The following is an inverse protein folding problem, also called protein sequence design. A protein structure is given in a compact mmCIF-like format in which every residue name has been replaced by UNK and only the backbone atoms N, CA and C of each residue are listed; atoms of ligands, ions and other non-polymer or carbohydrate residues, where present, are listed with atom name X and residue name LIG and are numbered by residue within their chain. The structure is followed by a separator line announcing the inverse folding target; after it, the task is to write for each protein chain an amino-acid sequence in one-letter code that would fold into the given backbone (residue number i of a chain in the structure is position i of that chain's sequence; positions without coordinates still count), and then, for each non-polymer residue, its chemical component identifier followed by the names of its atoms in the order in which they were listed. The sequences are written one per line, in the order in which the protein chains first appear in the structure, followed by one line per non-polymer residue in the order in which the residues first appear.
data_IF_823506758309
#
_entry.id   IF_823506758309
#
_cell.length_a   1.000
_cell.length_b   1.000
_cell.length_c   1.000
_cell.angle_alpha   90.00
_cell.angle_beta   90.00
_cell.angle_gamma   90.00
#
_symmetry.space_group_name_H-M   'P 1'
#
loop_
_entity.id
_entity.type
_entity.pdbx_description
1 polymer ?
#
# COMPACT_ATOMS: atom_id res chain seq x y z
N UNK A 1 -22.18 -40.87 -4.56
CA UNK A 1 -21.54 -40.04 -5.83
C UNK A 1 -20.56 -38.88 -5.30
N UNK A 2 -19.00 -39.20 -5.74
CA UNK A 2 -18.24 -37.82 -4.91
C UNK A 2 -18.44 -37.07 -6.37
N UNK A 3 -19.22 -35.55 -5.62
CA UNK A 3 -18.68 -34.48 -6.90
C UNK A 3 -17.22 -34.06 -6.84
N UNK A 4 -16.53 -34.19 -8.11
CA UNK A 4 -14.99 -33.28 -8.41
C UNK A 4 -15.26 -32.22 -8.56
N UNK A 5 -14.62 -31.72 -8.39
CA UNK A 5 -13.88 -30.00 -9.03
C UNK A 5 -14.87 -28.73 -8.11
N UNK A 6 -14.62 -27.80 -7.35
CA UNK A 6 -13.23 -26.82 -8.05
C UNK A 6 -11.85 -26.86 -7.33
N UNK A 7 -11.14 -26.95 -8.09
CA UNK A 7 -9.74 -26.39 -7.00
C UNK A 7 -8.81 -24.93 -7.70
N UNK A 8 -9.88 -24.13 -7.49
CA UNK A 8 -9.51 -22.98 -8.23
C UNK A 8 -8.48 -21.99 -7.15
N UNK A 9 -7.54 -20.97 -7.40
CA UNK A 9 -7.33 -20.46 -6.16
C UNK A 9 -8.32 -19.40 -5.76
N UNK A 10 -8.69 -18.99 -4.49
CA UNK A 10 -9.58 -18.15 -3.88
C UNK A 10 -8.97 -17.03 -4.47
N UNK A 11 -10.08 -16.19 -4.89
CA UNK A 11 -9.59 -14.21 -5.18
C UNK A 11 -8.38 -13.51 -4.63
N UNK A 12 -8.69 -14.05 -3.08
CA UNK A 12 -7.34 -13.43 -2.07
C UNK A 12 -6.08 -14.28 -2.83
N UNK A 13 -6.08 -15.22 -2.80
CA UNK A 13 -4.99 -16.15 -3.65
C UNK A 13 -4.67 -15.58 -5.00
N UNK A 14 -5.08 -15.31 -5.93
CA UNK A 14 -5.36 -14.82 -6.81
C UNK A 14 -4.80 -13.82 -7.34
N UNK A 15 -5.57 -12.87 -6.42
CA UNK A 15 -5.02 -10.77 -6.66
C UNK A 15 -3.64 -11.00 -5.82
N UNK A 16 -3.32 -11.58 -4.54
CA UNK A 16 -1.79 -11.91 -4.49
C UNK A 16 -1.06 -11.76 -5.26
N UNK A 17 -1.35 -13.31 -5.90
CA UNK A 17 -0.66 -14.03 -6.90
C UNK A 17 -0.13 -12.24 -8.02
N UNK A 18 -0.97 -12.46 -8.62
CA UNK A 18 -0.83 -11.27 -10.02
C UNK A 18 0.33 -9.88 -8.87
N UNK A 19 -0.51 -9.71 -8.36
CA UNK A 19 0.34 -8.63 -7.12
C UNK A 19 1.53 -8.63 -7.36
N UNK A 20 2.07 -10.17 -6.57
CA UNK A 20 3.27 -10.64 -6.47
C UNK A 20 4.11 -10.68 -7.65
N UNK A 21 3.35 -10.68 -9.06
CA UNK A 21 4.23 -10.62 -10.34
C UNK A 21 4.39 -9.43 -11.28
N UNK A 22 3.42 -9.21 -11.21
CA UNK A 22 3.45 -7.57 -12.03
C UNK A 22 3.28 -6.12 -10.97
N UNK A 23 3.04 -6.52 -9.47
CA UNK A 23 3.62 -4.95 -8.51
C UNK A 23 2.68 -4.95 -8.38
N UNK A 24 2.87 -2.80 -9.19
CA UNK A 24 2.00 -1.59 -9.19
C UNK A 24 0.83 -1.56 -9.97
N UNK A 25 1.78 -2.08 -11.14
CA UNK A 25 0.75 -2.32 -12.58
C UNK A 25 -0.62 -3.21 -12.47
N UNK A 26 0.13 -4.57 -12.22
CA UNK A 26 -1.35 -5.51 -11.91
C UNK A 26 -2.02 -4.94 -10.83
N UNK A 27 -1.50 -4.38 -9.65
CA UNK A 27 -2.36 -3.57 -8.57
C UNK A 27 -3.77 -2.95 -9.28
N UNK A 28 -3.41 -1.86 -9.73
CA UNK A 28 -4.13 -0.81 -10.70
C UNK A 28 -5.07 -1.35 -11.67
N UNK A 29 -4.61 -2.51 -12.15
CA UNK A 29 -5.39 -3.24 -13.02
C UNK A 29 -6.19 -3.79 -12.43
N UNK A 30 -6.31 -4.42 -11.60
CA UNK A 30 -7.13 -5.43 -10.74
C UNK A 30 -8.00 -4.50 -9.66
N UNK A 31 -7.38 -3.60 -9.26
CA UNK A 31 -8.53 -2.65 -8.62
C UNK A 31 -9.56 -2.09 -9.24
N UNK A 32 -9.14 -1.62 -11.06
CA UNK A 32 -10.19 -1.51 -11.68
C UNK A 32 -11.27 -2.28 -12.19
N UNK A 33 -10.91 -3.30 -12.27
CA UNK A 33 -11.46 -4.82 -12.42
C UNK A 33 -12.22 -5.34 -12.07
N UNK A 34 -12.18 -5.14 -10.40
CA UNK A 34 -12.94 -5.84 -9.57
C UNK A 34 -14.06 -4.92 -8.70
N UNK A 35 -15.51 -5.81 -8.47
CA UNK A 35 -16.22 -4.92 -8.26
C UNK A 35 -15.83 -4.45 -6.91
N UNK A 36 -16.27 -3.05 -6.90
CA UNK A 36 -16.24 -2.35 -5.49
C UNK A 36 -16.80 -3.15 -4.21
N UNK A 37 -16.08 -3.29 -3.34
CA UNK A 37 -16.34 -4.10 -2.30
C UNK A 37 -17.77 -2.76 -1.67
N UNK A 38 -18.97 -3.82 -0.83
CA UNK A 38 -19.98 -3.16 -0.15
C UNK A 38 -19.49 -1.84 0.58
N UNK A 39 -18.98 -0.84 0.10
CA UNK A 39 -17.97 -0.05 0.88
C UNK A 39 -18.34 1.47 0.17
N UNK A 40 -18.40 2.45 0.75
CA UNK A 40 -18.14 3.95 0.12
C UNK A 40 -16.84 4.03 -0.62
N UNK A 41 -16.98 4.61 -1.96
CA UNK A 41 -15.54 5.24 -2.30
C UNK A 41 -14.74 6.23 -1.27
N UNK A 42 -13.74 6.14 -2.14
CA UNK A 42 -12.97 7.17 -1.34
C UNK A 42 -13.05 8.60 -2.81
N UNK A 43 -12.75 9.63 -1.89
CA UNK A 43 -12.80 10.99 -2.78
C UNK A 43 -11.99 11.24 -3.76
N UNK A 44 -12.91 11.51 -5.02
CA UNK A 44 -12.37 11.77 -6.38
C UNK A 44 -10.82 13.09 -5.98
N UNK A 45 -11.29 14.11 -5.54
CA UNK A 45 -10.56 15.16 -4.95
C UNK A 45 -9.09 14.51 -3.78
N UNK A 46 -8.40 14.11 -4.23
CA UNK A 46 -7.24 13.74 -3.02
C UNK A 46 -6.55 14.53 -2.16
N UNK A 47 -6.73 16.14 -3.44
CA UNK A 47 -6.39 16.96 -2.46
C UNK A 47 -7.28 17.71 -0.58
N UNK A 48 -7.76 16.76 -0.45
CA UNK A 48 -8.81 16.68 0.54
C UNK A 48 -8.10 15.75 1.72
N UNK A 49 -7.32 15.00 1.09
CA UNK A 49 -6.94 14.18 2.22
C UNK A 49 -5.93 14.64 3.15
N UNK A 50 -5.27 14.51 4.50
CA UNK A 50 -4.43 15.06 5.11
C UNK A 50 -3.16 14.71 4.19
N UNK A 51 -1.94 16.13 4.78
CA UNK A 51 -0.57 16.03 3.91
C UNK A 51 0.62 15.10 4.87
N UNK A 52 0.08 14.29 6.21
CA UNK A 52 0.53 13.79 6.84
C UNK A 52 0.05 12.35 6.99
N UNK A 53 1.17 11.38 6.56
CA UNK A 53 0.84 9.91 6.45
C UNK A 53 0.85 9.03 7.79
N UNK A 54 0.68 10.19 9.33
CA UNK A 54 0.62 9.62 10.40
C UNK A 54 -0.80 10.04 11.26
N UNK A 55 -1.53 11.07 10.90
CA UNK A 55 -2.77 11.35 11.27
C UNK A 55 -4.37 10.72 11.26
N UNK A 56 -3.50 9.18 11.56
CA UNK A 56 -4.69 8.72 11.63
C UNK A 56 -6.03 8.82 12.79
N UNK A 57 -5.64 9.23 13.34
CA UNK A 57 -5.97 9.56 14.79
C UNK A 57 -7.42 10.63 14.54
N UNK A 58 -7.71 11.06 13.86
CA UNK A 58 -8.88 11.61 13.33
C UNK A 58 -9.67 11.32 12.24
N UNK A 59 -8.94 10.04 11.52
CA UNK A 59 -10.00 9.51 10.97
C UNK A 59 -10.53 8.15 11.96
N UNK A 60 -10.21 7.23 13.12
CA UNK A 60 -10.11 6.14 13.78
C UNK A 60 -11.60 6.11 14.64
N UNK A 61 -12.67 5.64 14.42
CA UNK A 61 -13.42 5.67 15.35
C UNK A 61 -13.45 5.28 16.80
N UNK A 62 -13.82 6.49 17.44
CA UNK A 62 -13.30 6.41 19.01
C UNK A 62 -14.51 5.09 19.75
N UNK A 63 -13.83 4.54 20.34
CA UNK A 63 -14.65 3.33 21.30
C UNK A 63 -15.33 3.82 22.44
N UNK A 64 -16.01 2.56 22.80
CA UNK A 64 -16.68 3.03 23.89
C UNK A 64 -15.88 3.78 25.56
N UNK A 65 -14.51 3.31 25.26
CA UNK A 65 -13.89 3.95 26.31
C UNK A 65 -12.95 5.12 26.03
N UNK A 66 -12.96 5.78 24.74
CA UNK A 66 -12.39 7.33 24.18
C UNK A 66 -11.16 6.68 23.64
N UNK A 67 -11.31 5.61 23.11
CA UNK A 67 -10.10 5.03 22.62
C UNK A 67 -9.68 4.75 20.84
N UNK A 68 -9.32 5.25 20.06
CA UNK A 68 -9.07 5.00 19.09
C UNK A 68 -9.28 3.46 18.46
N UNK A 69 -10.07 2.97 17.93
CA UNK A 69 -10.62 1.71 17.52
C UNK A 69 -10.07 1.28 15.92
N UNK A 70 -8.32 1.09 16.33
CA UNK A 70 -7.35 0.80 15.07
C UNK A 70 -8.36 -0.49 14.05
N UNK A 71 -7.39 -0.20 12.71
CA UNK A 71 -8.32 -1.50 11.88
C UNK A 71 -8.30 -2.08 12.47
N UNK A 72 -9.21 -3.40 11.97
CA UNK A 72 -9.43 -4.89 12.86
C UNK A 72 -8.55 -5.93 11.68
N UNK A 73 -7.61 -5.37 10.56
CA UNK A 73 -7.22 -6.44 10.09
C UNK A 73 -5.86 -5.04 9.21
N UNK A 74 -4.15 -6.41 9.30
CA UNK A 74 -3.64 -5.32 8.86
C UNK A 74 -2.43 -6.27 8.08
N UNK A 75 -2.49 -5.36 6.89
CA UNK A 75 -1.14 -6.53 6.09
C UNK A 75 0.11 -5.48 6.01
N UNK A 76 0.98 -5.89 6.64
CA UNK A 76 2.33 -5.82 6.33
C UNK A 76 3.62 -6.17 4.89
N UNK A 77 3.74 -5.15 3.98
CA UNK A 77 4.58 -6.09 2.40
C UNK A 77 5.96 -5.15 2.54
N UNK A 78 6.74 -6.38 2.22
CA UNK A 78 8.18 -5.92 2.04
C UNK A 78 8.16 -5.94 0.60
N UNK A 79 8.32 -4.91 -0.03
CA UNK A 79 8.78 -5.16 -1.58
C UNK A 79 9.80 -4.02 -1.95
N UNK A 80 10.40 -5.25 -2.81
CA UNK A 80 11.58 -4.66 -3.82
C UNK A 80 11.49 -3.94 -4.78
N UNK A 81 11.80 -2.61 -5.41
CA UNK A 81 11.99 -2.15 -6.42
C UNK A 81 13.49 -3.41 -7.28
N UNK A 82 13.10 -3.45 -8.28
CA UNK A 82 13.14 -4.59 -9.38
C UNK A 82 14.06 -4.36 -10.29
N UNK A 83 14.14 -3.01 -10.70
CA UNK A 83 14.95 -2.32 -12.21
C UNK A 83 16.12 -2.63 -11.09
N UNK A 84 17.62 -2.39 -12.09
CA UNK A 84 18.81 -1.49 -11.67
C UNK A 84 18.46 -0.20 -11.50
N UNK A 85 19.66 0.11 -11.11
CA UNK A 85 20.05 1.85 -10.84
C UNK A 85 18.33 2.32 -9.75
N UNK A 86 18.87 4.03 -10.40
CA UNK A 86 17.60 4.55 -9.53
C UNK A 86 16.14 4.30 -10.54
N UNK A 87 15.20 4.86 -9.56
CA UNK A 87 13.67 4.99 -10.55
C UNK A 87 13.69 5.68 -11.39
N UNK A 88 13.18 5.35 -12.25
CA UNK A 88 12.86 6.28 -13.58
C UNK A 88 11.53 7.15 -13.16
N UNK A 89 11.06 8.62 -13.53
CA UNK A 89 10.30 9.30 -14.05
C UNK A 89 9.02 8.61 -14.16
N UNK A 90 8.92 7.25 -14.90
CA UNK A 90 7.93 6.43 -15.34
C UNK A 90 7.36 5.61 -14.22
N UNK A 91 8.78 5.12 -13.55
CA UNK A 91 8.09 4.40 -12.12
C UNK A 91 8.06 5.08 -11.24
N UNK A 92 8.54 5.62 -11.06
CA UNK A 92 7.58 6.81 -9.85
C UNK A 92 5.80 7.23 -10.37
N UNK A 93 5.90 8.18 -11.73
CA UNK A 93 4.30 8.01 -11.70
C UNK A 93 3.82 6.48 -11.77
N UNK A 94 4.05 5.55 -12.11
CA UNK A 94 3.21 3.93 -12.02
C UNK A 94 3.09 3.91 -10.68
N UNK A 95 4.02 3.93 -9.74
CA UNK A 95 3.88 3.65 -7.69
C UNK A 95 2.63 5.00 -7.93
N UNK A 96 3.06 6.15 -8.07
CA UNK A 96 1.86 7.18 -7.35
C UNK A 96 0.32 6.62 -8.15
N UNK A 97 0.48 6.68 -9.32
CA UNK A 97 -1.08 6.11 -9.55
C UNK A 97 -1.80 4.98 -9.05
N UNK A 98 -0.90 4.12 -8.54
CA UNK A 98 -1.42 2.95 -7.84
C UNK A 98 -1.59 3.08 -6.54
N UNK A 99 -0.89 4.24 -5.85
CA UNK A 99 -1.34 4.56 -4.39
C UNK A 99 -2.19 5.14 -4.98
N UNK A 100 -2.70 6.10 -5.74
CA UNK A 100 -3.90 6.68 -6.00
C UNK A 100 -5.08 5.99 -6.31
N UNK A 101 -5.20 5.07 -6.90
CA UNK A 101 -5.87 4.01 -7.30
C UNK A 101 -6.49 3.16 -5.93
N UNK A 102 -5.75 2.87 -5.11
CA UNK A 102 -6.15 2.34 -3.63
C UNK A 102 -6.81 3.69 -2.72
N UNK A 103 -6.51 4.83 -2.80
CA UNK A 103 -7.11 6.33 -2.18
C UNK A 103 -8.78 5.99 -2.61
N UNK A 104 -8.79 5.70 -3.97
CA UNK A 104 -10.38 6.06 -4.24
C UNK A 104 -10.91 5.23 -4.36
N UNK A 105 -10.44 3.60 -4.46
CA UNK A 105 -11.18 2.65 -4.19
C UNK A 105 -11.77 2.48 -3.14
N UNK A 106 -11.16 2.84 -2.07
CA UNK A 106 -11.57 2.95 -0.57
C UNK A 106 -11.53 4.35 0.01
N UNK A 107 -12.34 4.00 1.27
CA UNK A 107 -12.78 5.21 2.08
C UNK A 107 -10.75 5.08 3.23
N UNK A 108 -11.10 6.56 3.95
CA UNK A 108 -9.83 7.07 4.46
C UNK A 108 -10.41 7.03 5.38
N UNK A 109 -10.78 5.59 6.54
CA UNK A 109 -11.38 5.27 7.32
C UNK A 109 -10.81 4.12 8.16
N UNK A 110 -10.84 3.75 9.07
CA UNK A 110 -11.07 2.66 10.27
C UNK A 110 -11.84 1.35 9.55
N UNK A 111 -13.22 1.66 8.94
CA UNK A 111 -13.57 0.57 7.80
C UNK A 111 -13.10 0.40 6.45
N UNK A 112 -12.80 1.16 5.69
CA UNK A 112 -12.12 1.52 4.77
C UNK A 112 -10.36 1.02 4.66
N UNK A 113 -9.52 2.10 4.37
CA UNK A 113 -8.58 1.43 4.05
C UNK A 113 -7.44 2.90 4.57
N UNK A 114 -6.25 2.35 5.64
CA UNK A 114 -5.20 3.44 5.68
C UNK A 114 -3.74 2.86 5.57
N UNK A 115 -3.12 3.57 4.98
CA UNK A 115 -1.80 2.73 4.92
C UNK A 115 -0.91 3.68 5.01
N UNK A 116 0.17 3.37 5.23
CA UNK A 116 1.27 3.82 4.86
C UNK A 116 2.75 3.66 4.35
N UNK A 117 3.54 3.98 3.57
CA UNK A 117 4.56 3.93 2.68
C UNK A 117 5.90 4.24 3.49
N UNK A 118 6.62 3.30 3.51
CA UNK A 118 8.34 3.51 4.31
C UNK A 118 9.31 3.08 3.28
N UNK A 119 10.27 3.78 3.57
CA UNK A 119 11.13 2.96 2.58
C UNK A 119 12.74 2.72 3.40
N UNK A 120 13.33 1.74 3.08
CA UNK A 120 14.26 1.13 3.92
C UNK A 120 15.79 1.90 3.42
N UNK A 121 16.77 2.47 4.18
CA UNK A 121 17.67 2.65 3.76
C UNK A 121 18.67 2.29 2.10
N UNK A 122 18.67 0.84 2.46
CA UNK A 122 18.66 -0.01 1.05
C UNK A 122 18.21 0.30 -0.31
N UNK A 123 16.88 1.34 -0.04
CA UNK A 123 16.62 1.97 -1.81
C UNK A 123 16.89 3.58 -1.47
N UNK A 124 17.74 4.13 -0.49
CA UNK A 124 18.35 5.52 -0.89
C UNK A 124 19.86 5.22 -1.39
N UNK A 125 20.52 3.96 -0.96
CA UNK A 125 21.50 3.67 -1.37
C UNK A 125 22.18 3.96 -3.03
N UNK A 126 20.94 3.56 -3.53
CA UNK A 126 20.68 3.59 -5.43
C UNK A 126 21.25 5.19 -5.57
N UNK A 127 20.65 6.37 -4.51
CA UNK A 127 20.94 7.90 -5.38
C UNK A 127 22.30 7.65 -5.20
N UNK A 128 23.29 8.75 -5.89
CA UNK A 128 24.46 9.51 -5.75
C UNK A 128 24.40 11.06 -4.82
N UNK A 129 23.12 11.09 -4.62
CA UNK A 129 22.92 12.51 -3.65
C UNK A 129 22.56 12.07 -2.31
N UNK A 130 23.27 12.44 -1.16
CA UNK A 130 23.13 11.83 0.47
C UNK A 130 22.08 12.41 0.91
N UNK A 131 21.21 12.01 1.75
CA UNK A 131 20.27 12.32 2.64
C UNK A 131 20.46 13.55 3.42
N UNK A 132 18.97 14.17 3.41
CA UNK A 132 19.23 15.70 4.35
C UNK A 132 19.55 15.08 5.79
N UNK A 133 20.60 16.24 6.32
CA UNK A 133 21.04 15.78 7.55
C UNK A 133 19.77 15.75 8.89
N UNK A 134 18.51 16.00 8.28
CA UNK A 134 17.14 15.36 8.93
C UNK A 134 16.99 14.28 9.35
N UNK A 135 17.23 13.44 8.16
CA UNK A 135 16.89 12.43 8.54
C UNK A 135 17.79 11.09 8.50
N UNK A 136 18.20 10.67 9.84
CA UNK A 136 18.91 10.02 10.27
C UNK A 136 18.63 8.29 9.84
N UNK A 137 19.02 7.79 9.05
CA UNK A 137 19.21 6.57 8.49
C UNK A 137 20.23 5.80 9.45
N UNK A 138 19.77 4.50 10.27
CA UNK A 138 20.93 3.34 10.68
C UNK A 138 21.28 2.91 9.86
N UNK A 139 22.57 2.43 9.27
CA UNK A 139 22.77 2.09 8.35
C UNK A 139 22.83 0.28 8.85
N UNK A 140 22.50 -0.76 7.78
CA UNK A 140 22.13 -2.23 7.76
C UNK A 140 23.36 -2.87 8.48
N UNK A 141 23.93 -3.05 9.52
CA UNK A 141 25.05 -3.29 9.79
C UNK A 141 25.16 -4.89 9.75
N UNK A 142 25.95 -5.42 8.62
CA UNK A 142 26.04 -6.51 8.70
C UNK A 142 26.85 -7.35 9.19
N UNK A 143 26.58 -8.11 10.54
CA UNK A 143 27.64 -8.81 10.82
C UNK A 143 27.54 -10.11 10.19
N UNK A 144 28.97 -10.25 9.40
CA UNK A 144 29.30 -11.86 8.80
C UNK A 144 29.66 -12.66 10.12
#
# INVERSE_FOLDING_TARGET
MPHGTERGLSRRAFVKAAVAIGGSAALSACLARESSPDLPQGPDDLSTLPSRQHAWNEFLALGDNDNHLGPRHRVLLYLRYGKEGTPTRDDRRQTERALQALERAYPHSHDGLLFTVSYSPAYFDRFDESLPESVDLQPVSYTH
#
